data_IF_738039064155
#
_entry.id   IF_738039064155
#
_cell.length_a   1.000
_cell.length_b   1.000
_cell.length_c   1.000
_cell.angle_alpha   90.00
_cell.angle_beta   90.00
_cell.angle_gamma   90.00
#
_symmetry.space_group_name_H-M   'P 1'
#
loop_
_entity.id
_entity.type
_entity.pdbx_description
1 polymer ?
#
# COMPACT_ATOMS: atom_id res chain seq x y z
N UNK A 1 -32.28 0.52 4.21
CA UNK A 1 -30.69 0.86 3.54
C UNK A 1 -29.52 0.15 4.73
N UNK A 2 -29.18 -0.78 4.67
CA UNK A 2 -27.90 -1.51 5.24
C UNK A 2 -27.19 -0.61 5.13
N UNK A 3 -26.41 -0.05 6.01
CA UNK A 3 -25.26 0.47 6.34
C UNK A 3 -24.06 -0.30 5.51
N UNK A 4 -23.48 -0.34 4.85
CA UNK A 4 -22.41 -1.46 4.44
C UNK A 4 -21.32 -1.15 5.18
N UNK A 5 -20.88 -1.94 6.08
CA UNK A 5 -19.67 -1.66 6.81
C UNK A 5 -18.41 -2.85 6.35
N UNK A 6 -17.56 -2.12 5.19
CA UNK A 6 -16.23 -2.97 5.09
C UNK A 6 -15.66 -3.29 5.82
N UNK A 7 -14.70 -4.38 6.17
CA UNK A 7 -13.89 -5.26 7.06
C UNK A 7 -12.67 -5.22 6.63
N UNK A 8 -11.50 -4.26 7.59
CA UNK A 8 -10.43 -4.65 7.36
C UNK A 8 -9.90 -5.72 7.62
N UNK A 9 -9.16 -6.42 6.49
CA UNK A 9 -8.84 -7.97 6.48
C UNK A 9 -7.06 -7.74 7.12
N UNK A 10 -6.44 -6.86 6.84
CA UNK A 10 -5.16 -6.23 7.34
C UNK A 10 -4.63 -4.87 6.84
N UNK A 11 -3.37 -4.78 7.42
CA UNK A 11 -2.68 -3.73 6.86
C UNK A 11 -0.96 -4.27 6.23
N UNK A 12 -0.91 -3.65 5.38
CA UNK A 12 0.74 -3.98 4.59
C UNK A 12 1.65 -2.80 4.78
N UNK A 13 2.56 -3.12 5.20
CA UNK A 13 3.55 -1.65 5.72
C UNK A 13 4.39 -1.33 4.29
N UNK A 14 5.06 -0.37 4.09
CA UNK A 14 6.30 -0.15 3.57
C UNK A 14 6.74 1.38 3.74
N UNK A 15 8.08 0.87 2.77
CA UNK A 15 8.82 2.30 2.68
C UNK A 15 8.49 3.41 2.45
N UNK A 16 8.03 5.16 3.00
CA UNK A 16 7.82 5.78 2.10
C UNK A 16 8.10 7.07 2.50
N UNK A 17 7.13 8.40 3.49
CA UNK A 17 7.60 9.36 4.42
C UNK A 17 8.79 8.66 5.61
N UNK A 18 8.68 7.29 5.89
CA UNK A 18 9.76 7.34 6.93
C UNK A 18 10.14 5.78 6.73
N UNK A 19 10.83 5.22 7.51
CA UNK A 19 11.32 3.69 7.18
C UNK A 19 10.11 3.23 7.34
N UNK A 20 9.93 1.89 6.65
CA UNK A 20 9.45 0.93 7.19
C UNK A 20 9.50 0.14 8.56
N UNK A 21 10.41 0.24 9.61
CA UNK A 21 10.25 0.39 10.95
C UNK A 21 9.38 1.30 11.44
N UNK A 22 9.77 2.31 11.35
CA UNK A 22 8.73 3.09 12.02
C UNK A 22 7.55 3.29 11.42
N UNK A 23 7.05 2.94 10.15
CA UNK A 23 5.72 2.98 10.11
C UNK A 23 4.79 1.89 10.35
N UNK A 24 5.59 0.56 10.41
CA UNK A 24 5.29 -0.63 11.43
C UNK A 24 4.98 0.27 12.60
N UNK A 25 5.91 0.22 12.81
CA UNK A 25 5.25 1.16 14.51
C UNK A 25 4.21 1.97 14.70
N UNK A 26 4.39 2.71 13.86
CA UNK A 26 3.29 3.69 13.81
C UNK A 26 1.99 3.06 13.71
N UNK A 27 1.54 1.98 12.90
CA UNK A 27 0.65 1.31 12.61
C UNK A 27 0.05 0.48 14.07
N UNK A 28 0.93 -0.12 14.60
CA UNK A 28 0.91 -0.50 16.01
C UNK A 28 0.62 0.03 16.99
N UNK A 29 0.79 1.53 17.15
CA UNK A 29 0.11 2.66 17.80
C UNK A 29 -1.54 3.18 17.31
N UNK A 30 -1.39 3.18 16.27
CA UNK A 30 -2.74 4.14 15.57
C UNK A 30 -3.96 2.83 15.77
N UNK A 31 -3.28 1.36 15.43
CA UNK A 31 -4.71 0.59 15.70
C UNK A 31 -4.93 0.44 17.54
N UNK A 32 -3.65 -0.07 18.40
CA UNK A 32 -4.18 0.44 19.48
C UNK A 32 -5.20 1.52 19.98
N UNK A 33 -4.42 2.63 19.36
CA UNK A 33 -5.65 4.22 20.09
C UNK A 33 -6.87 3.49 19.22
N UNK A 34 -7.14 3.03 18.43
CA UNK A 34 -8.39 2.92 17.21
C UNK A 34 -8.93 1.90 18.20
N UNK A 35 -8.51 0.52 19.33
CA UNK A 35 -8.94 -0.30 19.51
C UNK A 35 -9.51 -1.52 18.46
N UNK A 36 -8.24 -1.24 17.84
CA UNK A 36 -8.65 -2.47 16.47
C UNK A 36 -6.81 -3.08 15.92
N UNK A 37 -6.42 -3.23 17.23
CA UNK A 37 -5.77 -4.65 17.28
C UNK A 37 -5.82 -6.06 16.62
N UNK A 38 -6.77 -6.05 16.57
CA UNK A 38 -7.80 -7.60 15.89
C UNK A 38 -7.02 -7.47 14.07
N UNK A 39 -7.08 -5.35 13.63
CA UNK A 39 -6.32 -6.18 12.39
C UNK A 39 -4.94 -6.27 12.37
N UNK A 40 -4.76 -7.43 11.23
CA UNK A 40 -3.13 -7.85 11.09
C UNK A 40 -2.52 -6.88 10.67
N UNK A 41 -0.86 -7.14 11.05
CA UNK A 41 -0.16 -6.42 10.07
C UNK A 41 0.86 -7.20 9.43
N UNK A 42 1.26 -7.01 8.04
CA UNK A 42 2.21 -7.50 7.72
C UNK A 42 3.29 -6.73 6.92
N UNK A 43 4.52 -6.70 7.15
CA UNK A 43 5.88 -6.16 6.66
C UNK A 43 5.69 -6.38 5.57
N UNK A 44 6.34 -5.17 4.85
CA UNK A 44 6.63 -5.33 3.53
C UNK A 44 7.89 -4.97 3.30
N UNK A 45 7.50 -3.71 2.10
CA UNK A 45 9.16 -3.32 1.64
C UNK A 45 9.68 -2.27 2.37
N UNK A 46 11.41 -2.59 2.47
CA UNK A 46 12.09 -1.81 2.86
C UNK A 46 12.56 -0.34 2.00
N UNK A 47 12.52 -0.77 1.19
CA UNK A 47 13.08 -0.48 -0.22
C UNK A 47 12.23 -0.09 -1.34
N UNK A 48 12.59 0.39 -1.84
CA UNK A 48 12.11 0.57 -3.56
C UNK A 48 12.57 -0.52 -4.16
N UNK A 49 11.64 -0.54 -5.46
CA UNK A 49 12.28 -1.47 -6.64
C UNK A 49 13.37 -0.74 -7.04
N UNK A 50 13.89 0.14 -7.43
CA UNK A 50 14.96 0.74 -8.30
C UNK A 50 15.59 1.89 -7.33
N UNK A 51 14.77 3.22 -7.07
CA UNK A 51 15.85 4.09 -6.10
C UNK A 51 15.48 3.90 -4.58
N UNK A 52 15.74 4.01 -3.74
CA UNK A 52 14.97 4.42 -2.64
C UNK A 52 15.02 5.83 -2.08
N UNK A 53 14.07 7.16 -2.04
CA UNK A 53 14.62 8.09 -1.65
C UNK A 53 15.24 8.27 -0.10
N UNK A 54 15.80 9.10 0.00
CA UNK A 54 15.95 9.53 1.53
C UNK A 54 14.87 9.79 2.47
N UNK A 55 14.58 10.04 3.44
CA UNK A 55 13.65 9.98 4.21
C UNK A 55 13.83 11.44 4.94
N UNK A 56 13.15 11.81 5.00
CA UNK A 56 12.82 13.61 5.27
C UNK A 56 11.79 13.26 6.90
N UNK A 57 12.49 14.65 7.60
CA UNK A 57 11.75 14.57 8.98
C UNK A 57 10.40 15.79 8.91
N UNK A 58 10.31 15.90 7.66
CA UNK A 58 8.96 16.61 7.63
C UNK A 58 7.40 16.37 8.56
N UNK A 59 7.65 15.01 8.58
CA UNK A 59 6.48 14.14 9.69
C UNK A 59 6.95 14.26 10.93
N UNK A 60 7.94 14.61 11.60
CA UNK A 60 8.76 14.10 12.62
C UNK A 60 9.68 12.93 12.21
N UNK A 61 10.91 12.65 13.57
CA UNK A 61 11.70 11.53 12.86
C UNK A 61 11.11 10.13 12.87
N UNK A 62 10.12 9.94 13.78
CA UNK A 62 9.46 8.90 13.66
C UNK A 62 8.27 8.60 12.91
N UNK A 63 8.02 9.84 11.82
CA UNK A 63 7.33 9.92 10.70
C UNK A 63 5.70 10.18 11.28
N UNK A 64 5.12 10.32 12.48
CA UNK A 64 4.35 10.75 13.06
C UNK A 64 3.69 11.81 14.20
N UNK A 65 4.88 12.50 14.21
CA UNK A 65 5.36 14.03 14.67
C UNK A 65 5.98 13.91 15.80
N UNK A 66 6.60 12.65 15.96
CA UNK A 66 8.19 12.63 17.14
C UNK A 66 6.86 12.50 18.75
N UNK A 67 6.05 11.40 18.28
CA UNK A 67 5.52 10.99 19.64
C UNK A 67 6.07 10.22 20.63
N UNK A 68 6.59 11.03 21.61
CA UNK A 68 7.29 10.21 22.70
C UNK A 68 6.93 9.56 23.78
N UNK A 69 4.63 8.91 23.66
CA UNK A 69 4.13 7.79 24.01
C UNK A 69 5.15 6.81 23.72
N UNK A 70 5.31 5.71 24.48
CA UNK A 70 5.78 4.66 24.81
C UNK A 70 4.24 3.57 25.09
N UNK A 71 3.79 3.08 23.94
CA UNK A 71 3.09 2.14 24.39
C UNK A 71 3.07 1.14 24.28
N UNK A 72 2.67 0.02 25.28
CA UNK A 72 2.72 -0.64 25.81
C UNK A 72 1.93 -1.94 25.07
N UNK A 73 1.97 -3.06 25.12
CA UNK A 73 0.88 -4.39 24.65
C UNK A 73 0.76 -4.56 23.44
N UNK A 74 1.50 -3.81 22.23
CA UNK A 74 1.25 -3.91 20.99
C UNK A 74 1.63 -5.05 20.04
N UNK A 75 0.56 -5.54 19.16
CA UNK A 75 0.34 -6.58 19.03
C UNK A 75 1.41 -6.61 17.80
N UNK A 76 2.44 -7.90 17.73
CA UNK A 76 3.20 -7.68 16.67
C UNK A 76 2.62 -8.19 15.37
N UNK A 77 3.98 -7.75 14.38
CA UNK A 77 3.09 -8.20 12.58
C UNK A 77 2.81 -9.63 12.96
N UNK A 78 2.51 -10.27 11.90
CA UNK A 78 2.36 -11.30 11.32
C UNK A 78 3.84 -11.81 11.14
N UNK A 79 4.35 -13.18 10.94
CA UNK A 79 5.23 -13.55 10.45
C UNK A 79 5.13 -13.55 8.36
N UNK A 80 4.18 -13.88 8.28
CA UNK A 80 3.82 -13.65 7.28
C UNK A 80 3.82 -11.95 6.58
N UNK A 81 5.17 -12.15 5.23
CA UNK A 81 5.32 -10.53 4.43
C UNK A 81 4.48 -10.61 3.50
N UNK A 82 4.21 -8.71 3.42
CA UNK A 82 3.28 -8.33 2.80
C UNK A 82 2.84 -8.91 1.48
N UNK A 83 3.86 -9.05 0.76
CA UNK A 83 3.63 -9.73 -0.78
C UNK A 83 2.99 -10.94 -1.09
N UNK A 84 3.47 -11.97 -0.11
CA UNK A 84 2.69 -13.35 0.59
C UNK A 84 1.62 -13.28 0.67
N UNK A 85 1.09 -12.15 1.71
CA UNK A 85 -0.57 -11.70 1.95
C UNK A 85 -1.02 -11.34 1.18
N UNK A 86 -0.83 -10.21 0.52
CA UNK A 86 -1.81 -10.00 -0.75
C UNK A 86 -2.27 -11.13 -1.56
N UNK A 87 -0.97 -11.85 -2.03
CA UNK A 87 -1.08 -12.85 -3.00
C UNK A 87 -2.03 -13.67 -2.55
N UNK A 88 -2.23 -14.54 -1.06
CA UNK A 88 -3.08 -15.11 -0.36
C UNK A 88 -4.63 -14.47 -0.38
N UNK A 89 -4.78 -13.05 0.07
CA UNK A 89 -5.67 -13.14 0.91
C UNK A 89 -6.47 -12.99 -0.56
N UNK A 90 -5.75 -12.01 -2.40
CA UNK A 90 -6.74 -12.51 -3.01
C UNK A 90 -7.26 -13.59 -3.75
N UNK A 91 -6.72 -14.71 -3.34
CA UNK A 91 -7.27 -15.93 -3.83
C UNK A 91 -8.27 -16.45 -2.71
N UNK A 92 -8.01 -16.10 -1.32
CA UNK A 92 -9.27 -16.83 -0.64
C UNK A 92 -9.83 -15.51 -0.53
N UNK A 93 -10.22 -13.86 -0.59
CA UNK A 93 -11.36 -12.64 -0.94
C UNK A 93 -11.55 -12.96 -2.45
N UNK A 94 -11.15 -13.73 -3.33
CA UNK A 94 -11.60 -13.56 -4.69
C UNK A 94 -12.66 -12.91 -5.25
N UNK A 95 -12.75 -11.85 -6.25
CA UNK A 95 -13.69 -11.47 -6.84
C UNK A 95 -14.58 -10.27 -5.23
N UNK A 96 -14.00 -10.23 -4.01
CA UNK A 96 -14.40 -9.62 -2.77
C UNK A 96 -13.30 -9.07 -2.39
N UNK A 97 -12.40 -8.74 -2.78
CA UNK A 97 -10.96 -8.12 -2.10
C UNK A 97 -10.68 -6.68 -2.62
N UNK A 98 -11.15 -5.89 -1.97
CA UNK A 98 -10.38 -4.34 -2.16
C UNK A 98 -8.70 -3.91 -1.58
N UNK A 99 -7.88 -3.34 -2.57
CA UNK A 99 -6.95 -2.97 -1.70
C UNK A 99 -6.97 -1.32 -2.37
N UNK A 100 -6.53 -1.11 -0.95
CA UNK A 100 -6.33 0.62 -0.99
C UNK A 100 -5.03 0.70 -0.49
N UNK A 101 -3.86 1.14 -1.62
CA UNK A 101 -2.94 2.60 -1.14
C UNK A 101 -2.87 3.12 -0.88
N UNK A 102 -2.22 3.65 -0.05
CA UNK A 102 -1.89 4.91 0.57
C UNK A 102 -0.28 5.64 0.60
N UNK A 103 0.54 4.54 -0.04
CA UNK A 103 2.24 4.84 0.05
C UNK A 103 2.66 4.34 -1.32
N UNK A 104 4.08 3.95 -1.22
CA UNK A 104 4.20 3.04 -2.27
C UNK A 104 3.83 2.06 -2.45
N UNK A 105 3.94 1.99 -3.71
CA UNK A 105 2.95 0.71 -4.75
C UNK A 105 4.57 -0.80 -4.34
N UNK A 106 5.36 -0.11 -3.94
CA UNK A 106 6.22 -1.92 -3.95
C UNK A 106 5.68 -3.08 -3.65
N UNK A 107 4.90 -2.91 -2.76
CA UNK A 107 4.42 -4.31 -2.63
C UNK A 107 3.34 -4.84 -3.35
N UNK A 108 2.21 -3.82 -3.93
CA UNK A 108 1.83 -4.50 -5.21
C UNK A 108 2.45 -4.89 -6.78
N UNK A 109 3.46 -4.07 -6.84
CA UNK A 109 4.48 -4.75 -7.66
C UNK A 109 5.39 -6.02 -7.88
N UNK A 110 5.49 -5.96 -6.17
CA UNK A 110 5.98 -7.22 -6.27
C UNK A 110 4.87 -8.37 -5.99
N UNK A 111 3.70 -8.03 -5.61
CA UNK A 111 2.53 -8.99 -5.67
C UNK A 111 2.06 -9.69 -7.01
N UNK A 112 1.93 -8.60 -8.28
CA UNK A 112 1.48 -8.67 -9.64
C UNK A 112 2.89 -9.22 -10.28
N UNK A 113 4.18 -9.40 -9.17
CA UNK A 113 5.58 -9.84 -10.37
C UNK A 113 5.40 -11.71 -9.87
N UNK A 114 4.86 -11.41 -8.68
CA UNK A 114 5.01 -13.14 -7.58
C UNK A 114 3.86 -13.98 -8.70
N UNK A 115 2.64 -13.19 -8.75
CA UNK A 115 1.32 -14.01 -9.25
C UNK A 115 0.61 -13.07 -9.99
N UNK A 116 0.74 -13.09 -11.60
CA UNK A 116 0.30 -12.11 -12.59
C UNK A 116 -1.59 -12.42 -12.34
N UNK A 117 -2.07 -13.25 -11.81
CA UNK A 117 -3.28 -13.25 -11.63
C UNK A 117 -3.96 -12.56 -10.42
N UNK A 118 -2.83 -11.90 -9.84
CA UNK A 118 -2.98 -11.43 -8.29
C UNK A 118 -4.19 -10.03 -8.91
N UNK A 119 -3.87 -9.18 -9.95
CA UNK A 119 -4.61 -8.21 -10.02
C UNK A 119 -6.02 -8.62 -11.02
N UNK A 120 -6.80 -9.26 -11.54
CA UNK A 120 -8.11 -10.31 -11.77
C UNK A 120 -8.90 -10.75 -10.64
N UNK A 121 -8.01 -11.08 -9.50
CA UNK A 121 -8.73 -12.00 -8.78
C UNK A 121 -9.80 -10.34 -7.56
N UNK A 122 -8.93 -9.02 -7.62
CA UNK A 122 -9.32 -8.08 -6.83
C UNK A 122 -10.81 -7.48 -7.53
N UNK A 123 -11.50 -7.52 -6.17
CA UNK A 123 -12.77 -6.73 -6.55
C UNK A 123 -12.46 -5.02 -7.29
N UNK A 124 -11.88 -4.94 -6.47
CA UNK A 124 -11.10 -2.97 -6.66
C UNK A 124 -9.68 -3.00 -6.57
N UNK A 125 -9.06 -2.00 -6.74
CA UNK A 125 -7.73 -1.39 -6.24
C UNK A 125 -7.74 0.44 -6.39
N UNK A 126 -7.71 0.65 -5.27
CA UNK A 126 -7.69 2.11 -5.09
C UNK A 126 -6.30 2.21 -4.94
N UNK A 127 -5.68 2.91 -5.85
CA UNK A 127 -4.50 3.75 -5.65
C UNK A 127 -4.28 5.35 -5.69
N UNK A 128 -3.87 5.71 -4.05
CA UNK A 128 -3.56 6.82 -3.58
C UNK A 128 -2.55 7.30 -4.17
N UNK A 129 -2.32 7.68 -5.20
CA UNK A 129 -1.33 8.56 -6.53
C UNK A 129 -0.94 9.59 -5.72
N UNK A 130 0.90 10.34 -5.55
CA UNK A 130 1.42 10.99 -5.43
C UNK A 130 1.12 12.82 -6.38
N UNK A 131 2.14 13.46 -6.54
CA UNK A 131 1.79 14.43 -6.85
C UNK A 131 1.80 14.45 -8.87
N UNK A 132 0.61 15.44 -9.14
CA UNK A 132 0.27 15.09 -10.57
C UNK A 132 1.53 15.78 -11.29
N UNK A 133 2.78 16.06 -11.07
CA UNK A 133 3.81 17.19 -11.37
C UNK A 133 4.86 16.23 -11.35
N UNK A 134 5.26 15.23 -10.74
CA UNK A 134 6.19 14.16 -10.90
C UNK A 134 6.28 13.31 -11.79
N UNK A 135 7.15 12.89 -12.39
CA UNK A 135 7.81 12.10 -13.58
C UNK A 135 7.06 10.83 -13.57
N UNK A 136 6.31 10.17 -13.89
CA UNK A 136 5.93 8.73 -14.00
C UNK A 136 7.18 8.02 -14.34
N UNK A 137 7.12 7.15 -13.60
CA UNK A 137 8.19 6.06 -14.04
C UNK A 137 7.70 4.77 -14.45
N UNK A 138 7.95 4.70 -15.97
CA UNK A 138 7.17 3.62 -16.22
C UNK A 138 7.48 1.89 -15.80
N UNK A 139 6.70 1.72 -14.85
CA UNK A 139 7.26 0.12 -14.19
C UNK A 139 6.70 -0.41 -15.10
N UNK A 140 7.39 -1.68 -16.38
CA UNK A 140 6.76 -2.36 -17.27
C UNK A 140 6.75 -2.32 -18.53
N UNK A 141 8.26 -2.67 -18.74
CA UNK A 141 8.68 -2.80 -19.74
C UNK A 141 9.14 -3.98 -20.39
N UNK A 142 8.90 -5.36 -19.67
CA UNK A 142 9.00 -6.56 -20.49
C UNK A 142 8.49 -7.50 -20.01
N UNK A 143 7.53 -7.92 -20.54
CA UNK A 143 7.11 -9.22 -20.47
C UNK A 143 5.37 -9.96 -20.16
N UNK A 144 4.71 -8.63 -20.41
CA UNK A 144 3.37 -8.72 -19.92
C UNK A 144 2.79 -8.07 -21.59
N UNK A 145 2.82 -9.06 -22.65
CA UNK A 145 1.36 -8.61 -23.32
C UNK A 145 -0.10 -8.44 -22.87
N UNK A 146 -0.12 -7.51 -22.76
CA UNK A 146 -1.69 -7.02 -22.41
C UNK A 146 -1.79 -5.68 -21.47
N UNK A 147 -1.27 -4.52 -21.86
CA UNK A 147 -1.82 -3.43 -21.04
C UNK A 147 -2.13 -3.04 -19.51
N UNK A 148 -1.29 -3.09 -18.90
CA UNK A 148 -1.64 -2.44 -17.44
C UNK A 148 -0.40 -1.85 -17.66
N UNK A 149 -0.35 -0.22 -17.45
CA UNK A 149 0.83 0.47 -17.09
C UNK A 149 0.20 0.58 -15.80
N UNK A 150 0.93 0.27 -15.08
CA UNK A 150 0.92 0.56 -13.42
C UNK A 150 1.72 1.60 -13.06
N UNK A 151 1.66 2.74 -13.21
CA UNK A 151 2.04 4.06 -12.86
C UNK A 151 2.24 4.64 -11.59
N UNK A 152 3.66 4.53 -11.16
CA UNK A 152 4.61 4.42 -9.72
C UNK A 152 4.61 5.79 -10.06
N UNK A 153 3.55 6.83 -9.24
CA UNK A 153 3.70 8.13 -8.44
C UNK A 153 4.72 8.04 -7.62
N UNK A 154 5.96 8.94 -7.29
CA UNK A 154 6.57 8.97 -6.30
C UNK A 154 5.89 10.51 -5.67
N UNK A 155 6.04 10.37 -4.28
CA UNK A 155 5.89 10.94 -3.54
C UNK A 155 7.07 11.65 -2.68
N UNK A 156 8.27 12.47 -3.03
CA UNK A 156 8.83 13.08 -2.47
C UNK A 156 8.04 14.67 -1.73
N UNK A 157 8.02 14.79 -0.88
CA UNK A 157 7.60 16.10 0.22
C UNK A 157 6.77 17.43 -0.46
N UNK A 158 5.73 17.78 -0.71
CA UNK A 158 5.70 19.63 -0.36
C UNK A 158 3.68 19.35 -0.87
N UNK A 159 2.82 19.45 -0.03
CA UNK A 159 1.70 20.35 0.11
C UNK A 159 1.17 19.94 -1.91
N UNK A 160 -0.04 19.65 -1.60
CA UNK A 160 -1.05 19.34 -2.73
C UNK A 160 -1.85 18.71 -2.40
N UNK A 161 -3.32 18.30 -2.50
CA UNK A 161 -4.06 17.51 -2.12
C UNK A 161 -3.98 16.40 -3.01
N UNK A 162 -4.30 14.82 -2.19
CA UNK A 162 -4.24 13.27 -2.88
C UNK A 162 -5.00 13.50 -3.61
N UNK A 163 -5.16 12.94 -5.17
CA UNK A 163 -5.89 12.32 -5.83
C UNK A 163 -5.96 10.99 -5.76
N UNK A 164 -7.14 10.75 -5.60
CA UNK A 164 -7.40 9.37 -5.56
C UNK A 164 -8.07 8.72 -6.82
N UNK A 165 -7.05 8.05 -8.42
CA UNK A 165 -7.40 7.37 -8.92
C UNK A 165 -8.07 6.08 -8.55
N UNK A 166 -9.46 5.78 -9.54
CA UNK A 166 -9.97 4.70 -9.67
C UNK A 166 -9.46 3.59 -10.85
N UNK A 167 -9.04 3.24 -10.87
CA UNK A 167 -8.76 2.16 -11.88
C UNK A 167 -9.58 0.81 -11.99
N UNK A 168 -10.70 0.79 -13.08
CA UNK A 168 -11.69 -0.11 -13.02
C UNK A 168 -10.86 -1.82 -13.78
N UNK A 169 -11.28 -2.23 -12.50
CA UNK A 169 -10.40 -3.73 -13.03
C UNK A 169 -11.12 -4.47 -14.59
N UNK A 170 -12.63 -4.09 -14.75
CA UNK A 170 -13.47 -4.92 -15.45
C UNK A 170 -13.38 -4.15 -17.21
N UNK A 171 -12.24 -3.30 -17.51
CA UNK A 171 -12.63 -2.95 -19.44
C UNK A 171 -11.15 -3.12 -19.32
N UNK A 172 -10.99 -4.71 -19.93
CA UNK A 172 -9.72 -4.91 -20.85
C UNK A 172 -9.57 -3.68 -21.84
N UNK A 173 -10.57 -2.83 -22.69
CA UNK A 173 -10.73 -2.59 -23.76
C UNK A 173 -10.80 -1.20 -24.00
N UNK A 174 -10.90 -0.77 -22.92
CA UNK A 174 -10.82 1.15 -22.41
C UNK A 174 -9.82 1.56 -22.16
N UNK A 175 -8.79 2.28 -22.69
CA UNK A 175 -8.07 3.22 -22.08
C UNK A 175 -7.21 4.02 -23.48
N UNK A 176 -7.73 5.17 -23.69
CA UNK A 176 -6.97 5.94 -24.78
C UNK A 176 -5.47 5.99 -24.77
#
# INVERSE_FOLDING_TARGET
>A
MQCFRPKIIGLTTANGNTNENNVYRNNQRILKVAKRQDVPIYRGSKSSLVTTPETTDYFGRDGLGDVDEELTDLVPAKDQGAVSALVELSKTYEGQLTVITLGALTNIAMAIKTDPNFLSRLSHLYVGAGHIHMFVTKLLRNGLTNSFEILCVYSVGQRIGRKLFFIPLSDKDSLP
#
